data_IF_622818241861
#
_entry.id   IF_622818241861
#
_cell.length_a   1.000
_cell.length_b   1.000
_cell.length_c   1.000
_cell.angle_alpha   90.00
_cell.angle_beta   90.00
_cell.angle_gamma   90.00
#
_symmetry.space_group_name_H-M   'P 1'
#
loop_
_entity.id
_entity.type
_entity.pdbx_description
1 polymer ?
#
# COMPACT_ATOMS: atom_id res chain seq x y z
N UNK A 1 40.90 -26.45 -32.78
CA UNK A 1 40.31 -25.73 -32.76
C UNK A 1 38.48 -25.84 -32.71
N UNK A 2 38.32 -26.11 -33.35
CA UNK A 2 36.36 -26.80 -33.71
C UNK A 2 36.12 -27.38 -32.31
N UNK A 3 37.08 -27.95 -31.20
CA UNK A 3 36.67 -28.38 -29.58
C UNK A 3 36.53 -26.93 -29.03
N UNK A 4 37.70 -25.84 -29.31
CA UNK A 4 37.83 -25.07 -28.20
C UNK A 4 36.80 -24.34 -28.59
N UNK A 5 36.16 -23.61 -29.98
CA UNK A 5 35.09 -23.06 -30.42
C UNK A 5 34.00 -23.55 -29.55
N UNK A 6 33.29 -24.51 -29.48
CA UNK A 6 32.34 -25.35 -28.45
C UNK A 6 33.00 -24.95 -27.08
N UNK A 7 33.58 -25.30 -26.54
CA UNK A 7 33.77 -24.97 -25.24
C UNK A 7 33.34 -23.29 -25.06
N UNK A 8 33.72 -22.39 -25.65
CA UNK A 8 33.88 -20.98 -25.41
C UNK A 8 32.40 -20.89 -25.35
N UNK A 9 31.65 -21.35 -26.86
CA UNK A 9 29.86 -21.14 -27.14
C UNK A 9 28.78 -21.44 -25.86
N UNK A 10 29.71 -22.97 -25.07
CA UNK A 10 28.76 -23.43 -24.20
C UNK A 10 28.99 -22.21 -23.08
N UNK A 11 30.53 -21.61 -22.66
CA UNK A 11 30.73 -20.36 -21.10
C UNK A 11 30.08 -19.60 -21.74
N UNK A 12 30.13 -19.19 -22.69
CA UNK A 12 29.20 -17.69 -23.40
C UNK A 12 27.77 -18.02 -23.03
N UNK A 13 26.90 -18.89 -23.64
CA UNK A 13 25.82 -19.51 -22.91
C UNK A 13 25.52 -19.65 -21.23
N UNK A 14 26.25 -20.22 -20.64
CA UNK A 14 26.20 -20.74 -19.55
C UNK A 14 26.30 -19.39 -18.60
N UNK A 15 26.75 -18.15 -18.89
CA UNK A 15 27.20 -16.59 -18.67
C UNK A 15 25.51 -16.48 -19.06
N UNK A 16 25.27 -15.76 -20.13
CA UNK A 16 24.37 -15.45 -20.57
C UNK A 16 22.76 -15.62 -19.90
N UNK A 17 22.62 -17.18 -19.56
CA UNK A 17 22.04 -17.55 -18.82
C UNK A 17 21.48 -17.39 -17.17
N UNK A 18 22.77 -17.31 -16.63
CA UNK A 18 23.14 -17.42 -15.17
C UNK A 18 23.24 -15.54 -15.13
N UNK A 19 23.44 -14.77 -15.88
CA UNK A 19 23.64 -13.10 -16.26
C UNK A 19 22.11 -12.70 -16.07
N UNK A 20 21.19 -13.80 -16.69
CA UNK A 20 19.85 -13.35 -17.17
C UNK A 20 18.65 -13.48 -15.93
N UNK A 21 19.20 -14.76 -15.19
CA UNK A 21 18.42 -14.97 -13.96
C UNK A 21 18.57 -13.11 -13.03
N UNK A 22 19.51 -13.16 -13.00
CA UNK A 22 20.18 -12.43 -11.74
C UNK A 22 19.53 -11.04 -11.88
N UNK A 23 19.25 -10.37 -13.37
CA UNK A 23 18.46 -9.52 -13.79
C UNK A 23 16.63 -9.31 -13.59
N UNK A 24 16.10 -10.64 -14.08
CA UNK A 24 15.07 -10.89 -13.77
C UNK A 24 14.21 -11.09 -11.92
N UNK A 25 14.87 -11.77 -11.15
CA UNK A 25 14.57 -11.41 -9.63
C UNK A 25 14.48 -10.27 -8.93
N UNK A 26 15.28 -9.54 -9.75
CA UNK A 26 15.66 -7.69 -9.08
C UNK A 26 14.47 -7.01 -9.35
N UNK A 27 14.13 -7.39 -10.78
CA UNK A 27 12.41 -6.80 -11.57
C UNK A 27 11.33 -7.18 -11.03
N UNK A 28 11.06 -8.41 -10.43
CA UNK A 28 10.09 -9.09 -9.46
C UNK A 28 10.08 -8.42 -8.64
N UNK A 29 10.67 -8.59 -7.85
CA UNK A 29 10.64 -7.98 -6.27
C UNK A 29 10.42 -6.32 -6.35
N UNK A 30 10.82 -5.48 -6.99
CA UNK A 30 10.40 -4.09 -7.60
C UNK A 30 8.65 -3.92 -8.06
N UNK A 31 8.57 -4.82 -8.58
CA UNK A 31 7.30 -5.10 -9.47
C UNK A 31 6.54 -5.33 -8.04
N UNK A 32 6.61 -6.15 -7.24
CA UNK A 32 5.49 -6.95 -6.00
C UNK A 32 5.91 -5.19 -5.27
N UNK A 33 6.82 -4.97 -5.01
CA UNK A 33 6.70 -3.57 -3.85
C UNK A 33 5.92 -2.56 -4.53
N UNK A 34 6.17 -2.38 -5.82
CA UNK A 34 5.07 -1.19 -6.76
C UNK A 34 3.66 -1.39 -6.26
N UNK A 35 3.29 -2.60 -6.86
CA UNK A 35 1.94 -3.85 -6.40
C UNK A 35 1.41 -3.45 -5.04
N UNK A 36 2.28 -3.31 -3.82
CA UNK A 36 1.80 -3.16 -2.58
C UNK A 36 1.77 -1.79 -2.37
N UNK A 37 2.58 -0.86 -2.77
CA UNK A 37 2.80 0.55 -2.93
C UNK A 37 0.96 1.27 -3.10
N UNK A 38 0.59 0.79 -4.33
CA UNK A 38 -0.04 1.36 -5.06
C UNK A 38 -1.72 0.49 -4.20
N UNK A 39 -1.53 -0.57 -4.09
CA UNK A 39 -2.87 -1.21 -2.90
C UNK A 39 -2.41 -0.17 -1.96
N UNK A 40 -2.05 0.09 -0.58
CA UNK A 40 -1.56 0.73 0.00
C UNK A 40 -2.76 2.09 -0.10
N UNK A 41 -2.21 3.05 -1.71
CA UNK A 41 -3.00 4.22 -2.02
C UNK A 41 -4.20 4.22 -2.12
N UNK A 42 -4.27 2.76 -2.58
CA UNK A 42 -6.44 2.58 -2.63
C UNK A 42 -6.88 3.02 -1.03
N UNK A 43 -6.36 2.04 -0.29
CA UNK A 43 -6.48 2.11 1.01
C UNK A 43 -6.85 3.62 1.97
N UNK A 44 -5.96 4.24 1.50
CA UNK A 44 -5.06 5.44 2.24
C UNK A 44 -6.49 6.45 1.52
N UNK A 45 -6.77 6.22 0.18
CA UNK A 45 -7.98 6.95 -0.65
C UNK A 45 -9.09 6.58 0.28
N UNK A 46 -9.31 5.34 0.38
CA UNK A 46 -10.50 4.96 1.00
C UNK A 46 -10.90 5.48 2.65
N UNK A 47 -10.03 5.62 3.54
CA UNK A 47 -10.00 6.34 4.63
C UNK A 47 -10.51 7.63 4.65
N UNK A 48 -9.50 8.26 3.87
CA UNK A 48 -10.03 9.48 3.42
C UNK A 48 -11.14 10.02 2.94
N UNK A 49 -11.53 9.34 2.41
CA UNK A 49 -12.98 9.30 1.80
C UNK A 49 -14.62 9.65 3.11
N UNK A 50 -13.84 7.66 3.96
CA UNK A 50 -14.77 7.76 5.17
C UNK A 50 -14.79 8.87 6.18
N UNK A 51 -13.33 9.32 6.45
CA UNK A 51 -13.44 10.72 7.23
C UNK A 51 -14.05 11.76 6.73
N UNK A 52 -14.03 12.28 5.46
CA UNK A 52 -14.66 12.77 4.73
C UNK A 52 -16.44 13.00 4.70
N UNK A 53 -16.73 11.81 4.93
CA UNK A 53 -18.16 11.64 5.14
C UNK A 53 -18.43 11.43 6.25
N UNK A 54 -17.74 11.74 7.31
CA UNK A 54 -17.95 11.50 8.71
C UNK A 54 -19.26 12.79 9.51
N UNK A 55 -18.81 13.90 8.75
CA UNK A 55 -19.44 15.39 9.27
C UNK A 55 -20.80 14.97 8.72
N UNK A 56 -21.18 14.79 7.69
CA UNK A 56 -22.46 14.63 7.02
C UNK A 56 -23.13 13.27 7.45
N UNK A 57 -22.63 12.26 7.91
CA UNK A 57 -23.12 11.27 8.75
C UNK A 57 -23.36 11.55 9.80
N UNK A 58 -22.71 12.67 10.83
CA UNK A 58 -22.64 13.36 12.10
C UNK A 58 -24.04 13.93 12.20
N UNK A 59 -23.87 14.96 10.77
CA UNK A 59 -24.89 16.11 10.69
C UNK A 59 -26.57 15.64 10.74
N UNK A 60 -26.43 14.03 10.19
CA UNK A 60 -27.83 13.29 9.98
C UNK A 60 -28.31 13.06 11.19
N UNK A 61 -27.45 12.38 11.96
CA UNK A 61 -27.63 11.77 13.20
C UNK A 61 -27.97 13.10 14.42
N UNK A 62 -27.24 13.64 14.60
CA UNK A 62 -27.64 14.76 15.41
C UNK A 62 -29.29 15.73 14.52
N UNK A 63 -29.49 15.31 13.89
CA UNK A 63 -31.13 15.94 13.50
C UNK A 63 -31.91 14.82 13.85
N UNK A 64 -31.56 13.53 14.04
CA UNK A 64 -32.60 12.62 14.81
C UNK A 64 -32.22 12.59 16.57
N UNK A 65 -30.89 12.88 16.33
CA UNK A 65 -30.78 12.43 18.42
C UNK A 65 -30.15 13.67 18.68
N UNK A 66 -30.99 14.27 19.32
CA UNK A 66 -30.09 15.80 19.60
C UNK A 66 -30.04 16.41 21.00
N UNK A 67 -29.51 14.69 21.99
CA UNK A 67 -28.52 14.80 23.12
C UNK A 67 -27.76 13.86 23.04
N UNK A 68 -27.37 13.19 22.41
CA UNK A 68 -25.78 12.59 21.73
C UNK A 68 -24.73 13.14 21.78
N UNK A 69 -24.31 14.14 22.55
CA UNK A 69 -23.50 14.84 22.55
C UNK A 69 -22.06 14.29 22.36
N UNK A 70 -22.12 13.08 23.78
CA UNK A 70 -20.88 12.22 24.26
C UNK A 70 -20.45 11.62 23.10
N UNK A 71 -20.94 10.74 22.17
CA UNK A 71 -21.01 9.71 21.30
C UNK A 71 -20.39 10.87 20.49
N UNK A 72 -21.19 11.61 19.61
CA UNK A 72 -20.97 12.55 18.42
C UNK A 72 -19.38 13.29 18.93
N UNK A 73 -18.82 12.94 20.05
CA UNK A 73 -17.72 13.84 20.66
C UNK A 73 -16.56 13.09 20.36
N UNK A 74 -16.79 11.51 20.70
CA UNK A 74 -16.12 10.47 20.41
C UNK A 74 -16.28 10.40 19.15
N UNK A 75 -16.86 10.24 18.08
CA UNK A 75 -16.51 10.12 16.97
C UNK A 75 -15.71 11.21 16.45
N UNK A 76 -15.95 12.32 16.70
CA UNK A 76 -15.62 13.50 16.36
C UNK A 76 -13.55 12.90 16.94
N UNK A 77 -13.69 13.09 17.56
CA UNK A 77 -12.02 12.70 18.75
C UNK A 77 -11.51 11.34 17.76
N UNK A 78 -12.21 10.30 17.28
CA UNK A 78 -11.56 9.02 16.59
C UNK A 78 -11.28 9.90 15.39
N UNK A 79 -12.10 10.73 14.79
CA UNK A 79 -11.94 11.18 13.20
C UNK A 79 -9.89 11.37 13.47
N UNK A 80 -10.30 12.83 14.53
CA UNK A 80 -9.34 13.46 14.51
C UNK A 80 -7.55 12.54 14.67
N UNK A 81 -7.84 11.27 15.11
CA UNK A 81 -7.10 10.07 15.95
C UNK A 81 -6.61 9.68 14.15
N UNK A 82 -7.35 9.24 13.31
CA UNK A 82 -7.42 8.50 12.08
C UNK A 82 -6.52 9.69 11.22
N UNK A 83 -6.79 11.55 11.38
CA UNK A 83 -6.13 12.33 10.38
C UNK A 83 -4.69 12.53 11.32
N UNK A 84 -4.64 12.00 12.51
CA UNK A 84 -3.06 12.49 12.92
C UNK A 84 -2.56 11.61 12.97
N UNK A 85 -2.92 9.99 12.61
CA UNK A 85 -1.76 9.01 12.34
C UNK A 85 -0.95 9.28 11.30
N UNK A 86 0.82 8.82 12.28
CA UNK A 86 1.99 9.29 11.39
C UNK A 86 2.34 7.76 10.66
N UNK A 87 1.95 6.78 10.71
CA UNK A 87 2.26 5.66 10.09
C UNK A 87 0.85 4.77 9.85
N UNK A 88 1.63 3.89 8.63
CA UNK A 88 0.11 2.73 8.33
C UNK A 88 -0.40 1.98 9.43
N UNK A 89 0.49 1.67 10.02
CA UNK A 89 0.06 1.08 11.59
C UNK A 89 -0.96 1.60 12.27
N UNK A 90 -0.66 3.28 12.71
CA UNK A 90 -1.52 3.64 13.79
C UNK A 90 -2.65 3.75 12.57
N UNK A 91 -3.11 4.13 11.60
CA UNK A 91 -4.34 3.99 10.78
C UNK A 91 -5.14 3.05 10.88
N UNK A 92 -4.53 2.00 10.57
CA UNK A 92 -5.16 0.83 10.69
C UNK A 92 -6.19 0.25 12.54
N UNK A 93 -4.93 1.27 13.50
CA UNK A 93 -5.49 1.25 14.73
C UNK A 93 -6.27 2.11 15.46
N UNK A 94 -6.50 3.26 14.68
CA UNK A 94 -7.30 4.45 15.48
C UNK A 94 -8.34 3.91 15.09
#
# INVERSE_FOLDING_TARGET
MKGALIVLVVVVLIILVFGGQLMGERNQLVTEKNEIDARWAQVDNDMKRRADLIPNLVETVKGYAKQEQTVIGEVANARAALLGAHSRQDEITA
#
